data_IF_882695029322
#
_entry.id   IF_882695029322
#
_cell.length_a   1.000
_cell.length_b   1.000
_cell.length_c   1.000
_cell.angle_alpha   90.00
_cell.angle_beta   90.00
_cell.angle_gamma   90.00
#
_symmetry.space_group_name_H-M   'P 1'
#
loop_
_entity.id
_entity.type
_entity.pdbx_description
1 polymer ?
#
# COMPACT_ATOMS: atom_id res chain seq x y z
N UNK A 1 0.33 -20.06 18.92
CA UNK A 1 -0.69 -19.17 18.97
C UNK A 1 -1.28 -18.82 17.40
N UNK A 2 -2.47 -18.73 17.11
CA UNK A 2 -2.76 -18.96 15.73
C UNK A 2 -2.34 -17.33 15.43
N UNK A 3 -1.57 -17.27 13.92
CA UNK A 3 -1.35 -15.94 13.13
C UNK A 3 -2.50 -14.97 12.90
N UNK A 4 -2.26 -14.16 13.36
CA UNK A 4 -3.32 -12.88 12.59
C UNK A 4 -3.65 -12.80 11.41
N UNK A 5 -4.36 -12.40 11.03
CA UNK A 5 -4.40 -12.28 9.30
C UNK A 5 -4.99 -10.95 9.11
N UNK A 6 -3.80 -10.42 8.10
CA UNK A 6 -3.98 -9.36 7.36
C UNK A 6 -4.81 -9.08 6.36
N UNK A 7 -5.71 -8.53 5.92
CA UNK A 7 -5.73 -7.95 4.38
C UNK A 7 -5.63 -6.81 4.07
N UNK A 8 -5.17 -6.92 2.80
CA UNK A 8 -4.65 -5.73 1.82
C UNK A 8 -5.05 -5.70 0.60
N UNK A 9 -5.85 -4.38 0.76
CA UNK A 9 -6.18 -3.85 -0.52
C UNK A 9 -5.80 -3.23 -1.06
N UNK A 10 -5.64 -3.17 -2.44
CA UNK A 10 -4.97 -2.47 -3.54
C UNK A 10 -5.67 -1.18 -4.22
N UNK A 11 -5.65 -0.53 -4.36
CA UNK A 11 -6.38 0.59 -5.51
C UNK A 11 -5.31 1.07 -6.20
N UNK A 12 -6.09 0.90 -7.96
CA UNK A 12 -5.13 2.26 -8.60
C UNK A 12 -4.02 1.65 -9.75
N UNK A 13 -2.57 2.38 -9.20
CA UNK A 13 -2.05 2.00 -9.91
C UNK A 13 -1.27 0.86 -10.00
N UNK A 14 -0.44 0.46 -10.68
CA UNK A 14 0.87 -0.14 -10.84
C UNK A 14 2.20 -0.13 -9.52
N UNK A 15 2.34 1.52 -9.34
CA UNK A 15 3.23 1.86 -8.34
C UNK A 15 2.26 1.85 -6.92
N UNK A 16 1.48 1.52 -6.77
CA UNK A 16 0.57 1.31 -5.54
C UNK A 16 0.40 0.07 -5.55
N UNK A 17 0.48 -0.80 -6.22
CA UNK A 17 0.51 -1.96 -5.93
C UNK A 17 2.39 -2.42 -5.91
N UNK A 18 3.53 -2.09 -6.23
CA UNK A 18 4.74 -2.50 -5.54
C UNK A 18 5.02 -1.72 -4.18
N UNK A 19 4.14 -0.67 -3.92
CA UNK A 19 3.83 -0.56 -2.45
C UNK A 19 2.85 -1.33 -1.49
N UNK A 20 2.26 -1.85 -1.99
CA UNK A 20 1.67 -3.09 -1.48
C UNK A 20 2.37 -4.63 -1.15
N UNK A 21 2.93 -4.97 -2.35
CA UNK A 21 3.98 -6.16 -2.11
C UNK A 21 4.91 -5.80 -1.21
N UNK A 22 5.53 -4.66 -1.14
CA UNK A 22 6.64 -4.27 -0.60
C UNK A 22 6.15 -4.50 1.39
N UNK A 23 4.98 -3.75 1.52
CA UNK A 23 4.24 -4.10 2.48
C UNK A 23 3.54 -5.15 3.55
N UNK A 24 3.41 -5.97 2.26
CA UNK A 24 3.01 -7.34 2.29
C UNK A 24 4.18 -8.60 2.98
N UNK A 25 5.39 -8.35 1.96
CA UNK A 25 6.30 -8.63 2.71
C UNK A 25 7.12 -8.00 4.35
N UNK A 26 7.15 -7.08 4.50
CA UNK A 26 7.41 -6.56 5.87
C UNK A 26 5.94 -7.54 7.19
N UNK A 27 5.19 -7.07 6.67
CA UNK A 27 4.10 -7.76 7.22
C UNK A 27 3.99 -8.83 7.71
N UNK A 28 4.45 -10.19 6.49
CA UNK A 28 4.32 -11.58 6.97
C UNK A 28 5.72 -11.83 7.73
N UNK A 29 7.18 -10.83 7.02
CA UNK A 29 8.06 -11.02 8.14
C UNK A 29 7.75 -10.59 9.83
N UNK A 30 7.30 -9.62 9.63
CA UNK A 30 6.48 -9.55 11.26
C UNK A 30 5.52 -10.67 11.71
N UNK A 31 5.05 -11.83 10.85
CA UNK A 31 3.91 -13.15 11.58
C UNK A 31 3.24 -12.96 11.46
N UNK A 32 2.63 -11.99 10.26
CA UNK A 32 1.43 -12.14 10.35
C UNK A 32 1.04 -13.08 8.89
N UNK A 33 -0.51 -13.61 8.64
CA UNK A 33 -0.75 -13.99 7.28
C UNK A 33 -1.70 -13.29 6.87
N UNK A 34 -0.76 -12.88 5.53
CA UNK A 34 -1.42 -11.74 4.74
C UNK A 34 -2.30 -12.31 3.28
N UNK A 35 -3.34 -11.36 3.30
CA UNK A 35 -4.23 -11.88 2.13
C UNK A 35 -4.21 -10.50 1.01
N UNK A 36 -4.50 -10.62 -0.10
CA UNK A 36 -4.53 -9.55 -0.97
C UNK A 36 -5.69 -9.79 -2.02
N UNK A 37 -6.42 -8.72 -1.98
CA UNK A 37 -7.18 -8.11 -2.71
C UNK A 37 -8.63 -8.95 -2.28
N UNK A 38 -9.46 -8.77 -1.13
CA UNK A 38 -9.96 -9.70 -0.90
C UNK A 38 -11.35 -8.69 -1.02
N UNK A 39 -12.55 -9.20 -1.74
CA UNK A 39 -13.79 -8.64 -1.98
C UNK A 39 -14.40 -8.46 -0.40
N UNK A 40 -14.02 -9.00 0.61
CA UNK A 40 -14.64 -8.27 1.93
C UNK A 40 -13.64 -8.84 2.83
N UNK A 41 -13.53 -8.53 3.93
CA UNK A 41 -12.83 -8.80 4.93
C UNK A 41 -12.49 -10.03 5.55
N UNK A 42 -11.58 -11.03 5.70
CA UNK A 42 -11.42 -11.95 5.89
C UNK A 42 -10.33 -12.19 6.93
N UNK A 43 -9.45 -11.20 7.20
CA UNK A 43 -8.49 -11.37 8.21
C UNK A 43 -9.27 -10.22 9.57
N UNK A 44 -8.59 -10.11 10.95
CA UNK A 44 -9.09 -9.34 11.91
C UNK A 44 -8.56 -7.40 11.92
N UNK A 45 -7.74 -7.46 10.53
CA UNK A 45 -7.20 -6.47 10.27
C UNK A 45 -7.38 -6.22 8.74
N UNK A 46 -7.35 -5.06 8.32
CA UNK A 46 -7.29 -4.45 7.12
C UNK A 46 -6.56 -3.37 6.53
N UNK A 47 -5.47 -3.32 6.05
CA UNK A 47 -5.25 -2.05 5.36
C UNK A 47 -5.50 -1.58 3.86
N UNK A 48 -5.97 -0.62 3.72
CA UNK A 48 -6.30 -0.24 2.23
C UNK A 48 -5.23 0.90 1.66
N UNK A 49 -5.19 0.22 0.56
CA UNK A 49 -3.88 1.47 -0.43
C UNK A 49 -4.43 2.09 -1.41
N UNK A 50 -5.14 3.55 -0.73
CA UNK A 50 -5.75 4.02 -1.41
C UNK A 50 -5.03 5.39 -3.01
N UNK A 51 -5.90 4.85 -3.83
CA UNK A 51 -5.97 6.13 -5.03
C UNK A 51 -6.48 7.00 -5.03
N UNK A 52 -5.53 8.41 -5.58
CA UNK A 52 -6.20 9.71 -4.95
C UNK A 52 -5.97 11.12 -6.47
N UNK A 53 -5.72 9.76 -7.19
CA UNK A 53 -5.10 10.87 -8.70
C UNK A 53 -6.47 11.42 -9.29
N UNK A 54 -7.72 10.31 -10.15
CA UNK A 54 -8.68 10.91 -10.90
C UNK A 54 -9.87 10.51 -9.91
N UNK A 55 -10.84 11.49 -10.99
CA UNK A 55 -12.26 11.33 -9.73
C UNK A 55 -12.63 9.53 -9.68
N UNK A 56 -13.05 9.24 -10.88
CA UNK A 56 -13.25 7.69 -10.76
C UNK A 56 -12.34 6.68 -9.40
N UNK A 57 -11.29 6.90 -9.62
CA UNK A 57 -10.23 6.49 -8.77
C UNK A 57 -10.30 6.71 -7.13
N UNK A 58 -11.00 8.18 -7.23
CA UNK A 58 -11.21 8.36 -5.92
C UNK A 58 -12.40 8.16 -4.93
N UNK A 59 -13.12 7.79 -5.97
CA UNK A 59 -14.72 7.46 -5.73
C UNK A 59 -14.38 5.57 -5.53
N UNK A 60 -13.88 5.07 -6.20
CA UNK A 60 -13.87 3.42 -5.84
C UNK A 60 -12.86 3.65 -4.21
N UNK A 61 -11.96 4.54 -4.14
CA UNK A 61 -11.52 4.28 -2.77
C UNK A 61 -11.99 4.59 -1.54
N UNK A 62 -13.41 5.63 -1.70
CA UNK A 62 -13.74 6.15 -0.58
C UNK A 62 -15.09 5.12 -0.65
N UNK A 63 -15.45 4.37 -1.64
CA UNK A 63 -16.30 3.56 -1.72
C UNK A 63 -16.12 2.29 -1.03
N UNK A 64 -14.63 1.79 -0.90
CA UNK A 64 -13.90 0.68 -0.60
C UNK A 64 -13.39 0.61 0.78
N UNK A 65 -13.56 2.15 1.40
CA UNK A 65 -13.17 2.01 2.53
C UNK A 65 -14.63 2.28 3.43
N UNK A 66 -15.67 3.05 2.94
CA UNK A 66 -16.65 2.61 3.58
C UNK A 66 -17.23 1.52 3.86
N UNK A 67 -17.13 0.83 2.71
CA UNK A 67 -17.75 -0.84 2.87
C UNK A 67 -16.52 -1.63 3.80
N UNK A 68 -15.47 -1.57 3.75
CA UNK A 68 -14.78 -2.16 5.21
C UNK A 68 -15.05 -1.30 6.54
N UNK A 69 -14.91 0.00 6.59
CA UNK A 69 -15.84 0.65 7.66
C UNK A 69 -17.29 0.62 8.57
N UNK A 70 -17.85 0.02 7.02
CA UNK A 70 -19.52 -0.74 8.14
C UNK A 70 -18.94 -2.57 8.24
N UNK A 71 -18.12 -2.90 7.61
CA UNK A 71 -17.78 -4.73 8.18
C UNK A 71 -17.56 -4.25 9.67
N UNK A 72 -16.50 -3.43 9.75
CA UNK A 72 -15.64 -2.99 11.46
C UNK A 72 -16.97 -2.58 12.14
N UNK A 73 -17.93 -1.97 12.31
CA UNK A 73 -19.10 -1.66 12.41
C UNK A 73 -19.70 -2.91 12.93
N UNK A 74 -20.27 -3.68 11.98
CA UNK A 74 -20.50 -4.89 12.05
C UNK A 74 -19.96 -6.26 12.97
N UNK A 75 -18.90 -6.03 13.14
CA UNK A 75 -17.90 -6.57 13.63
C UNK A 75 -17.08 -7.93 13.06
N UNK A 76 -17.57 -7.58 12.24
CA UNK A 76 -16.22 -8.80 11.33
C UNK A 76 -14.63 -8.12 10.61
N UNK A 77 -14.11 -7.03 10.77
CA UNK A 77 -13.12 -6.36 11.49
C UNK A 77 -12.36 -5.62 12.82
N UNK A 78 -11.80 -5.82 13.59
CA UNK A 78 -10.87 -5.56 14.59
C UNK A 78 -10.50 -4.24 14.31
N UNK A 79 -9.65 -4.15 12.96
CA UNK A 79 -8.77 -2.83 13.02
C UNK A 79 -8.49 -2.33 11.14
N UNK A 80 -8.89 -1.26 11.17
CA UNK A 80 -9.14 -0.68 9.78
C UNK A 80 -7.98 0.23 9.42
N UNK A 81 -7.07 0.33 8.46
CA UNK A 81 -5.92 1.11 8.49
C UNK A 81 -6.11 1.62 7.52
N UNK A 82 -5.94 2.90 6.72
CA UNK A 82 -5.41 3.69 5.22
C UNK A 82 -4.22 4.57 4.87
N UNK A 83 -3.71 4.13 3.84
CA UNK A 83 -2.89 4.62 3.76
C UNK A 83 -2.73 4.43 1.86
N UNK A 84 -2.28 4.87 1.09
CA UNK A 84 -2.00 5.83 -0.01
C UNK A 84 -2.17 7.24 -0.70
N UNK A 85 -2.31 7.41 -1.90
CA UNK A 85 -2.85 8.80 -3.09
C UNK A 85 -3.46 9.32 -1.87
N UNK A 86 -4.37 8.83 -1.69
CA UNK A 86 -5.69 9.67 -1.26
C UNK A 86 -5.25 9.88 0.04
N UNK A 87 -5.37 9.33 0.25
CA UNK A 87 -5.28 9.23 2.12
C UNK A 87 -3.86 10.34 2.38
N UNK A 88 -3.05 10.79 1.58
CA UNK A 88 -1.56 11.64 1.78
C UNK A 88 -2.41 12.47 1.20
N UNK A 89 -3.28 12.41 0.45
CA UNK A 89 -3.85 14.11 0.05
C UNK A 89 -5.15 14.75 0.89
N UNK A 90 -5.72 13.85 1.45
CA UNK A 90 -6.97 14.58 2.21
C UNK A 90 -7.34 13.43 3.39
N UNK A 91 -5.83 13.83 4.18
CA UNK A 91 -5.59 12.76 5.85
C UNK A 91 -6.79 13.33 6.33
N UNK A 92 -6.90 15.16 6.68
CA UNK A 92 -7.80 15.40 7.62
C UNK A 92 -9.04 15.14 7.45
N UNK A 93 -9.50 15.22 6.43
CA UNK A 93 -11.10 15.44 5.80
C UNK A 93 -11.25 14.25 6.09
N UNK A 94 -10.69 13.14 5.77
CA UNK A 94 -10.76 11.87 5.95
C UNK A 94 -10.54 11.10 7.27
N UNK A 95 -10.50 11.87 7.86
CA UNK A 95 -10.05 11.52 9.49
C UNK A 95 -11.50 12.16 9.88
N UNK A 96 -12.05 13.17 9.84
CA UNK A 96 -13.28 13.58 10.35
C UNK A 96 -14.89 13.04 9.62
N UNK A 97 -14.56 12.72 8.13
CA UNK A 97 -15.85 12.24 7.62
C UNK A 97 -16.10 10.80 7.71
N UNK A 98 -14.83 10.14 7.86
CA UNK A 98 -14.96 8.37 8.23
C UNK A 98 -14.19 8.21 9.32
N UNK A 99 -14.64 8.60 11.05
CA UNK A 99 -14.45 8.34 11.94
C UNK A 99 -13.87 6.94 12.52
N UNK A 100 -14.84 5.58 11.57
CA UNK A 100 -14.75 4.29 11.91
C UNK A 100 -13.32 3.58 11.69
N UNK A 101 -12.51 4.17 10.83
CA UNK A 101 -10.84 4.18 10.53
C UNK A 101 -10.41 4.50 11.89
N UNK A 102 -9.52 3.33 12.54
CA UNK A 102 -8.36 3.22 13.50
C UNK A 102 -7.62 4.80 13.11
N UNK A 103 -6.82 4.49 11.75
CA UNK A 103 -5.80 5.75 11.63
C UNK A 103 -5.65 5.55 9.89
N UNK A 104 -5.17 6.67 9.62
CA UNK A 104 -5.04 7.03 8.66
C UNK A 104 -3.61 7.45 8.52
N UNK A 105 -2.56 6.78 7.26
CA UNK A 105 -1.54 7.21 7.28
C UNK A 105 -1.02 7.81 5.67
N UNK A 106 -0.11 8.78 5.50
CA UNK A 106 0.43 8.82 4.57
C UNK A 106 1.40 7.84 3.50
N UNK A 107 1.22 8.19 1.84
CA UNK A 107 1.59 7.17 1.42
C UNK A 107 3.17 6.55 2.26
N UNK A 108 4.22 6.69 2.70
CA UNK A 108 5.16 6.52 2.53
C UNK A 108 5.11 5.79 4.32
N UNK A 109 4.15 6.06 4.76
CA UNK A 109 4.44 5.94 6.38
C UNK A 109 4.18 4.58 6.41
N UNK A 110 5.19 3.27 5.94
CA UNK A 110 4.84 2.19 6.16
C UNK A 110 5.73 1.37 7.64
N UNK A 111 6.52 2.09 8.24
CA UNK A 111 6.84 2.18 9.47
C UNK A 111 6.64 2.39 10.38
N UNK A 112 5.67 3.46 9.97
CA UNK A 112 4.42 3.89 11.36
C UNK A 112 3.17 2.75 11.67
N UNK A 113 3.07 2.00 10.37
CA UNK A 113 1.96 1.72 10.35
C UNK A 113 2.78 0.20 11.35
N UNK A 114 3.70 0.04 11.00
CA UNK A 114 4.56 -1.13 11.51
C UNK A 114 4.34 -0.90 13.46
N UNK A 115 5.08 0.03 13.21
CA UNK A 115 5.01 0.17 15.18
C UNK A 115 3.59 0.15 15.68
N UNK A 116 2.46 0.67 14.70
CA UNK A 116 1.00 0.99 15.74
C UNK A 116 0.72 -0.34 15.97
N UNK A 117 0.84 -1.45 14.85
CA UNK A 117 0.58 -2.97 14.81
C UNK A 117 1.41 -3.90 16.18
N UNK A 118 2.62 -3.10 16.61
CA UNK A 118 3.31 -3.53 17.44
C UNK A 118 4.88 -4.18 17.07
N UNK A 119 4.87 -4.15 15.62
CA UNK A 119 6.14 -4.71 14.97
C UNK A 119 7.61 -3.79 14.52
N UNK A 120 8.60 -3.94 14.18
CA UNK A 120 9.54 -3.40 13.93
C UNK A 120 9.62 -3.53 12.20
N UNK A 121 9.71 -2.83 11.41
CA UNK A 121 9.99 -2.15 9.61
C UNK A 121 11.57 -3.04 10.01
N UNK A 122 11.55 -3.66 8.80
CA UNK A 122 13.18 -4.10 8.50
C UNK A 122 13.29 -3.59 7.25
N UNK A 123 14.30 -2.75 7.31
CA UNK A 123 15.08 -2.03 6.38
C UNK A 123 15.78 -3.03 5.41
N UNK A 124 16.25 -4.03 5.81
CA UNK A 124 17.27 -4.88 5.26
C UNK A 124 16.03 -5.81 4.08
N UNK A 125 14.93 -5.67 4.25
CA UNK A 125 13.65 -6.12 2.99
C UNK A 125 13.08 -5.41 1.56
N UNK A 126 14.19 -4.23 2.04
CA UNK A 126 13.51 -3.04 1.09
C UNK A 126 13.63 -2.64 -0.21
N UNK A 127 14.11 -4.30 -0.39
CA UNK A 127 14.03 -4.86 -1.96
C UNK A 127 13.23 -6.29 -2.37
N UNK A 128 13.08 -6.69 -0.87
CA UNK A 128 11.96 -7.82 -1.32
C UNK A 128 10.78 -7.29 -1.29
N UNK A 129 9.48 -8.35 -1.95
CA UNK A 129 8.38 -7.94 -1.86
C UNK A 129 7.96 -9.54 -2.32
N UNK A 130 6.22 -9.53 -1.94
CA UNK A 130 5.39 -10.62 -1.83
C UNK A 130 5.05 -10.06 -3.23
N UNK A 131 5.09 -11.15 -4.22
CA UNK A 131 4.54 -10.58 -5.54
C UNK A 131 3.24 -11.05 -5.80
N UNK A 132 2.26 -9.91 -6.30
CA UNK A 132 1.08 -10.88 -6.77
C UNK A 132 0.52 -10.34 -8.30
N UNK A 133 1.66 -10.27 -8.71
CA UNK A 133 1.52 -10.59 -10.46
C UNK A 133 1.71 -12.07 -10.57
N UNK A 134 1.44 -12.46 -12.17
CA UNK A 134 1.90 -13.78 -12.78
C UNK A 134 3.31 -13.78 -12.78
N UNK A 135 3.58 -14.87 -12.18
CA UNK A 135 5.12 -14.92 -12.23
C UNK A 135 6.21 -14.96 -13.09
N UNK A 136 5.80 -14.24 -14.56
CA UNK A 136 6.99 -14.60 -15.24
C UNK A 136 6.68 -12.52 -15.86
N UNK A 137 6.22 -11.67 -15.13
CA UNK A 137 6.56 -10.21 -14.79
C UNK A 137 6.38 -9.48 -13.20
N UNK A 138 6.89 -8.49 -13.32
CA UNK A 138 7.06 -7.82 -12.28
C UNK A 138 7.03 -6.50 -12.81
N UNK A 139 6.01 -5.33 -12.04
CA UNK A 139 6.43 -4.09 -12.02
C UNK A 139 7.57 -3.60 -11.05
N UNK A 140 8.30 -2.50 -11.40
CA UNK A 140 9.99 -2.16 -11.47
C UNK A 140 9.38 -0.58 -11.28
N UNK A 141 9.50 0.03 -9.80
CA UNK A 141 9.45 1.05 -9.28
C UNK A 141 10.94 1.87 -9.62
N UNK A 142 11.51 2.48 -10.55
CA UNK A 142 12.52 3.32 -10.62
C UNK A 142 12.60 4.43 -10.22
N UNK A 143 11.68 5.51 -9.99
CA UNK A 143 11.67 6.63 -9.30
C UNK A 143 9.78 7.19 -8.47
N UNK A 144 9.93 8.11 -7.94
CA UNK A 144 8.87 9.02 -7.12
C UNK A 144 8.44 10.42 -7.56
N UNK A 145 7.73 10.90 -7.59
CA UNK A 145 7.41 12.32 -7.59
C UNK A 145 7.72 12.61 -8.77
N UNK A 146 7.45 14.48 -9.18
CA UNK A 146 7.73 15.02 -10.38
C UNK A 146 7.54 16.50 -10.56
N UNK A 147 8.98 17.28 -10.71
CA UNK A 147 9.45 18.18 -10.48
C UNK A 147 8.13 19.37 -12.26
N UNK A 148 7.20 18.89 -12.59
CA UNK A 148 6.63 19.34 -13.31
C UNK A 148 5.14 20.24 -12.95
N UNK A 149 5.02 21.05 -12.85
CA UNK A 149 4.06 21.52 -12.74
C UNK A 149 2.90 22.10 -13.34
N UNK A 150 2.41 20.35 -14.24
CA UNK A 150 1.31 20.73 -14.74
C UNK A 150 -0.40 21.16 -14.09
N UNK A 151 -0.99 22.20 -14.53
CA UNK A 151 -2.45 22.55 -13.55
C UNK A 151 -3.33 21.46 -13.48
N UNK A 152 -3.43 20.20 -14.15
CA UNK A 152 -4.30 19.34 -13.77
C UNK A 152 -3.56 18.31 -12.77
N UNK A 153 -2.14 17.98 -12.81
CA UNK A 153 -1.61 17.21 -12.58
C UNK A 153 -1.30 17.02 -10.44
N UNK A 154 -1.81 16.09 -9.91
CA UNK A 154 -1.61 16.03 -8.56
C UNK A 154 -0.42 15.54 -7.75
N UNK A 155 0.34 14.86 -8.66
CA UNK A 155 1.51 13.82 -8.57
C UNK A 155 2.97 14.85 -7.64
N UNK A 156 2.81 16.24 -7.84
CA UNK A 156 3.59 16.87 -6.98
C UNK A 156 3.80 17.10 -5.73
N UNK A 157 1.71 17.33 -5.60
CA UNK A 157 1.53 17.31 -4.15
C UNK A 157 1.59 15.96 -3.29
N UNK A 158 0.90 14.68 -3.87
CA UNK A 158 0.92 13.70 -3.14
C UNK A 158 2.50 13.18 -3.07
N UNK A 159 2.95 12.93 -4.20
CA UNK A 159 4.20 12.55 -4.06
C UNK A 159 5.71 12.89 -3.77
N UNK A 160 5.47 14.37 -4.04
CA UNK A 160 6.28 15.41 -3.58
C UNK A 160 7.35 15.63 -5.03
N UNK A 161 8.67 15.76 -4.65
CA UNK A 161 9.97 16.04 -6.21
C UNK A 161 9.99 15.08 -6.80
N UNK A 162 11.05 15.14 -7.91
CA UNK A 162 11.25 13.80 -8.57
C UNK A 162 12.04 12.91 -7.82
N UNK A 163 12.07 11.95 -7.63
CA UNK A 163 13.75 10.93 -6.72
C UNK A 163 13.35 10.12 -7.62
N UNK A 164 14.78 9.95 -8.36
CA UNK A 164 15.39 8.36 -8.71
C UNK A 164 15.88 7.74 -7.54
N UNK A 165 15.14 6.51 -7.85
CA UNK A 165 15.96 5.58 -6.72
C UNK A 165 17.67 5.01 -7.00
N UNK A 166 18.50 5.01 -6.24
CA UNK A 166 20.03 4.56 -6.43
C UNK A 166 20.17 3.23 -7.59
N UNK A 167 20.62 3.65 -8.63
CA UNK A 167 20.60 2.10 -9.89
C UNK A 167 21.25 0.88 -9.18
N UNK A 168 21.74 0.67 -7.98
CA UNK A 168 22.43 -0.19 -7.48
C UNK A 168 21.40 -1.17 -6.50
N UNK A 169 20.42 -0.41 -6.14
CA UNK A 169 18.96 -0.82 -5.33
C UNK A 169 18.01 -1.33 -6.39
N UNK A 170 17.94 -1.01 -7.78
CA UNK A 170 17.18 -0.91 -8.80
C UNK A 170 17.76 -2.82 -9.28
N UNK A 171 19.01 -2.33 -9.37
CA UNK A 171 19.77 -3.91 -9.62
C UNK A 171 19.89 -5.05 -9.11
N UNK A 172 19.85 -4.62 -7.33
CA UNK A 172 19.35 -5.59 -6.43
C UNK A 172 17.85 -6.43 -6.70
N UNK A 173 16.93 -4.98 -6.40
CA UNK A 173 15.91 -5.76 -6.54
C UNK A 173 15.22 -6.41 -7.89
N UNK A 174 15.94 -6.26 -8.75
CA UNK A 174 15.69 -6.97 -10.38
C UNK A 174 16.20 -8.74 -10.17
N UNK A 175 17.76 -8.70 -9.75
CA UNK A 175 18.80 -9.92 -9.10
C UNK A 175 17.30 -10.66 -8.35
N UNK A 176 17.24 -10.20 -7.32
CA UNK A 176 15.83 -10.79 -6.49
C UNK A 176 14.86 -11.58 -6.77
N UNK A 177 13.90 -10.24 -7.98
CA UNK A 177 13.01 -11.03 -8.75
C UNK A 177 13.28 -11.85 -9.95
N UNK A 178 14.89 -11.75 -10.77
CA UNK A 178 14.81 -12.81 -11.49
C UNK A 178 15.28 -14.03 -10.78
N UNK A 179 15.54 -13.96 -9.52
CA UNK A 179 15.61 -15.27 -8.85
C UNK A 179 14.52 -16.11 -7.93
N UNK A 180 13.42 -15.18 -8.24
CA UNK A 180 11.71 -15.58 -8.38
C UNK A 180 11.32 -16.44 -9.43
N UNK A 181 11.82 -15.29 -10.63
CA UNK A 181 11.43 -16.36 -12.08
C UNK A 181 10.80 -15.16 -12.75
N UNK A 182 10.91 -13.96 -11.90
CA UNK A 182 10.56 -13.01 -12.96
C UNK A 182 11.51 -13.20 -14.97
N UNK A 183 10.86 -12.38 -15.64
CA UNK A 183 11.40 -12.54 -16.82
C UNK A 183 11.34 -11.32 -17.64
N UNK A 184 9.96 -10.60 -16.62
CA UNK A 184 9.73 -9.71 -17.79
C UNK A 184 9.59 -8.26 -16.29
N UNK A 185 9.90 -6.93 -16.75
CA UNK A 185 10.30 -6.03 -15.80
C UNK A 185 9.13 -4.63 -16.85
N UNK A 186 8.19 -3.96 -16.29
CA UNK A 186 7.73 -2.85 -16.58
C UNK A 186 7.56 -1.55 -15.74
#
# INVERSE_FOLDING_TARGET
MKRKTIDIITLGCSKNLVDSEHLMRQLEEAGYHVTHDTEKPKGEIAVINTCGFIGDAKEESINMILEFAQAKEEGNLEKLYVMGCLSERYLKELAIEIPQVDKFYGKFNWAELLLDLGKVYHEELHIERTLTTPKHYAYLKISEGCDRKCSYCAIPIITGRHVSRPVEEILDEVRYLVNKGVKEFQ
#
